data_IF_803232730248
#
_entry.id   IF_803232730248
#
_cell.length_a   1.000
_cell.length_b   1.000
_cell.length_c   1.000
_cell.angle_alpha   90.00
_cell.angle_beta   90.00
_cell.angle_gamma   90.00
#
_symmetry.space_group_name_H-M   'P 1'
#
loop_
_entity.id
_entity.type
_entity.pdbx_description
1 polymer ?
#
# COMPACT_ATOMS: atom_id res chain seq x y z
N UNK A 1 13.63 -8.21 -54.82
CA UNK A 1 12.35 -8.02 -54.43
C UNK A 1 11.64 -6.83 -53.12
N UNK A 2 11.23 -6.01 -52.72
CA UNK A 2 10.95 -5.11 -52.13
C UNK A 2 9.59 -5.69 -51.28
N UNK A 3 8.71 -5.09 -50.18
CA UNK A 3 7.41 -4.87 -49.97
C UNK A 3 7.58 -3.46 -49.69
N UNK A 4 6.77 -2.51 -50.15
CA UNK A 4 6.09 -1.42 -50.06
C UNK A 4 5.48 -1.25 -48.53
N UNK A 5 5.79 0.14 -48.20
CA UNK A 5 5.53 0.93 -46.82
C UNK A 5 3.96 1.33 -47.28
N UNK A 6 3.47 1.26 -46.78
CA UNK A 6 1.21 2.11 -46.63
C UNK A 6 1.67 3.09 -45.60
N UNK A 7 1.61 4.18 -46.13
CA UNK A 7 1.37 5.50 -44.87
C UNK A 7 -0.21 5.39 -45.04
N UNK A 8 -0.90 5.53 -43.54
CA UNK A 8 -1.99 6.31 -43.29
C UNK A 8 -1.99 7.46 -42.58
N UNK A 9 -2.69 8.35 -43.08
CA UNK A 9 -3.03 9.68 -42.86
C UNK A 9 -3.98 10.25 -42.41
N UNK A 10 -3.84 11.26 -41.62
CA UNK A 10 -5.42 11.48 -41.24
C UNK A 10 -6.53 11.41 -40.16
N UNK A 11 -6.90 11.79 -39.05
CA UNK A 11 -7.54 12.90 -38.88
C UNK A 11 -7.75 13.97 -37.69
N UNK A 12 -7.67 14.72 -37.56
CA UNK A 12 -8.08 15.67 -36.47
C UNK A 12 -9.21 16.23 -36.80
N UNK A 13 -9.90 16.46 -35.41
CA UNK A 13 -11.24 17.08 -35.53
C UNK A 13 -10.77 17.87 -33.75
N UNK A 14 -10.59 19.36 -34.61
CA UNK A 14 -10.91 20.39 -33.76
C UNK A 14 -12.43 20.88 -33.35
N UNK A 15 -12.14 21.65 -31.78
CA UNK A 15 -13.37 22.46 -31.60
C UNK A 15 -15.12 22.03 -31.30
N UNK A 16 -15.13 22.20 -30.04
CA UNK A 16 -16.11 23.53 -29.17
C UNK A 16 -16.79 23.03 -27.78
N UNK A 17 -16.51 24.09 -27.76
CA UNK A 17 -17.45 24.77 -25.77
C UNK A 17 -18.25 24.16 -25.68
N UNK A 18 -18.59 23.67 -24.54
CA UNK A 18 -19.80 24.40 -23.58
C UNK A 18 -20.20 24.39 -22.16
N UNK A 19 -19.81 25.02 -21.07
CA UNK A 19 -20.27 25.38 -19.65
C UNK A 19 -21.68 24.70 -19.64
N UNK A 20 -21.61 23.95 -18.55
CA UNK A 20 -22.82 23.60 -17.75
C UNK A 20 -22.22 23.11 -16.64
N UNK A 21 -23.14 23.68 -15.40
CA UNK A 21 -22.71 23.40 -14.05
C UNK A 21 -23.69 22.35 -13.95
N UNK A 22 -24.14 21.22 -13.28
CA UNK A 22 -24.84 20.36 -13.08
C UNK A 22 -23.84 20.04 -11.76
N UNK A 23 -24.96 20.44 -10.96
CA UNK A 23 -24.74 19.53 -9.17
C UNK A 23 -24.89 17.53 -9.54
N UNK A 24 -24.46 17.23 -8.54
CA UNK A 24 -24.89 16.02 -8.58
C UNK A 24 -25.94 15.78 -7.53
N UNK A 25 -27.19 15.75 -7.46
CA UNK A 25 -27.78 15.62 -6.51
C UNK A 25 -27.38 14.13 -5.57
N UNK A 26 -27.29 14.53 -4.47
CA UNK A 26 -27.50 13.16 -3.12
C UNK A 26 -28.18 12.78 -3.81
N UNK A 27 -27.64 10.65 -4.10
CA UNK A 27 -28.65 9.88 -3.91
C UNK A 27 -27.99 9.10 -2.99
N UNK A 28 -28.11 8.62 -1.40
CA UNK A 28 -27.22 7.67 -0.44
C UNK A 28 -28.43 6.31 -1.03
N UNK A 29 -27.86 5.64 -1.98
CA UNK A 29 -28.37 4.25 -1.66
C UNK A 29 -27.68 3.40 -0.71
N UNK A 30 -28.11 2.83 -0.05
CA UNK A 30 -27.44 1.92 1.01
C UNK A 30 -26.50 1.10 0.00
N UNK A 31 -25.46 0.70 0.45
CA UNK A 31 -24.59 -0.66 0.34
C UNK A 31 -25.51 -2.18 0.81
N UNK A 32 -25.38 -2.49 -0.35
CA UNK A 32 -26.61 -3.95 -0.07
C UNK A 32 -25.80 -4.31 0.88
N UNK A 33 -26.94 -5.15 2.08
CA UNK A 33 -26.42 -5.84 2.75
C UNK A 33 -25.46 -7.21 1.94
N UNK A 34 -24.65 -7.39 2.31
CA UNK A 34 -24.04 -8.58 2.12
C UNK A 34 -24.46 -9.71 3.18
N UNK A 35 -25.34 -10.40 2.76
CA UNK A 35 -25.92 -11.73 3.94
C UNK A 35 -24.77 -12.36 3.81
N UNK A 36 -24.41 -12.16 5.77
CA UNK A 36 -23.52 -13.57 5.61
C UNK A 36 -24.53 -14.53 5.79
N UNK A 37 -24.64 -15.19 5.24
CA UNK A 37 -24.83 -16.81 5.15
C UNK A 37 -24.22 -17.50 5.84
N UNK A 38 -25.17 -17.84 7.57
CA UNK A 38 -24.32 -18.85 7.83
C UNK A 38 -24.31 -20.05 7.46
N UNK A 39 -22.90 -20.44 7.42
CA UNK A 39 -22.46 -22.21 6.95
C UNK A 39 -23.49 -22.56 7.65
N UNK A 40 -24.08 -23.36 7.76
CA UNK A 40 -25.09 -24.81 8.33
C UNK A 40 -24.07 -25.69 9.05
N UNK A 41 -24.30 -25.87 10.23
CA UNK A 41 -23.32 -27.41 10.63
C UNK A 41 -23.44 -28.36 10.04
N UNK A 42 -22.30 -28.78 9.32
CA UNK A 42 -22.29 -30.12 8.72
C UNK A 42 -21.26 -30.61 9.67
N UNK A 43 -21.51 -31.73 10.62
CA UNK A 43 -20.26 -32.37 11.09
C UNK A 43 -19.71 -33.20 10.26
N UNK A 44 -18.29 -32.99 9.88
CA UNK A 44 -17.82 -33.68 8.95
C UNK A 44 -16.78 -34.27 9.37
N UNK A 45 -16.31 -35.07 10.49
CA UNK A 45 -15.45 -36.27 11.34
C UNK A 45 -14.07 -35.58 10.49
N UNK A 46 -13.54 -35.04 11.98
CA UNK A 46 -12.28 -34.64 12.14
C UNK A 46 -11.74 -35.79 12.23
N UNK A 47 -10.58 -35.61 10.96
CA UNK A 47 -9.26 -36.44 10.92
C UNK A 47 -8.29 -35.89 11.53
N UNK A 48 -7.61 -36.94 12.73
CA UNK A 48 -6.63 -35.93 13.27
C UNK A 48 -5.30 -35.76 12.56
N UNK A 49 -5.04 -34.15 12.40
CA UNK A 49 -3.76 -33.49 11.72
C UNK A 49 -2.45 -33.92 12.99
N UNK A 50 -1.77 -34.45 12.33
CA UNK A 50 -0.96 -34.81 13.61
C UNK A 50 0.06 -33.25 13.83
N UNK A 51 1.42 -33.42 15.25
CA UNK A 51 1.56 -32.49 15.34
C UNK A 51 2.62 -32.08 14.44
N UNK A 52 2.62 -30.80 13.61
CA UNK A 52 3.23 -30.39 12.84
C UNK A 52 4.74 -29.66 13.32
N UNK A 53 5.70 -30.46 13.96
CA UNK A 53 7.02 -30.33 14.66
C UNK A 53 7.63 -28.97 13.67
N UNK A 54 6.99 -27.81 14.22
CA UNK A 54 8.18 -26.67 13.23
C UNK A 54 8.89 -25.63 14.00
N UNK A 55 9.94 -25.84 15.36
CA UNK A 55 10.86 -25.37 15.42
C UNK A 55 11.63 -24.73 14.05
N UNK A 56 11.31 -23.70 13.30
CA UNK A 56 12.17 -23.10 12.80
C UNK A 56 11.94 -21.56 13.42
N UNK A 57 12.71 -21.19 14.08
CA UNK A 57 12.68 -19.75 14.08
C UNK A 57 12.44 -19.02 13.03
N UNK A 58 11.78 -17.62 13.08
CA UNK A 58 12.18 -16.40 12.00
C UNK A 58 13.67 -16.31 11.76
N UNK A 59 14.23 -17.13 11.22
CA UNK A 59 15.56 -16.35 10.86
C UNK A 59 15.61 -14.88 10.55
N UNK A 60 16.10 -13.64 11.58
CA UNK A 60 16.13 -12.66 11.34
C UNK A 60 16.49 -12.39 9.82
N UNK A 61 15.14 -11.87 8.88
CA UNK A 61 15.96 -11.22 8.37
C UNK A 61 16.32 -10.04 8.36
N UNK A 62 17.58 -10.11 8.01
CA UNK A 62 18.42 -8.39 7.82
C UNK A 62 17.83 -8.24 6.86
N UNK A 63 17.17 -6.83 7.03
CA UNK A 63 16.43 -5.54 6.69
C UNK A 63 17.69 -4.98 6.44
N UNK A 64 18.73 -5.49 5.41
CA UNK A 64 19.92 -4.84 5.60
C UNK A 64 19.14 -3.53 4.24
N UNK A 65 19.41 -2.49 5.77
CA UNK A 65 19.40 -1.06 4.66
C UNK A 65 19.68 -0.93 3.06
N UNK A 66 18.98 -0.45 1.76
CA UNK A 66 19.41 -0.10 1.02
C UNK A 66 20.54 0.92 1.37
N UNK A 67 21.48 0.06 1.03
CA UNK A 67 23.17 1.02 1.15
C UNK A 67 23.37 1.59 -0.02
N UNK A 68 23.11 2.76 -0.08
CA UNK A 68 23.38 3.95 -0.77
C UNK A 68 24.68 3.55 -0.99
N UNK A 69 25.23 2.77 -1.76
CA UNK A 69 26.53 2.51 -2.38
C UNK A 69 26.80 3.80 -3.25
N UNK A 70 27.51 5.34 -3.12
CA UNK A 70 27.33 6.05 -3.85
C UNK A 70 28.32 5.22 -5.21
N UNK A 71 27.31 5.30 -6.08
CA UNK A 71 27.70 4.33 -7.60
C UNK A 71 29.00 5.37 -8.02
N UNK A 72 30.40 4.58 -7.67
CA UNK A 72 31.42 5.42 -8.36
C UNK A 72 31.52 4.84 -9.33
N UNK A 73 31.70 6.04 -10.59
CA UNK A 73 31.10 5.31 -12.31
C UNK A 73 29.55 5.62 -12.36
N UNK A 74 29.60 7.28 -12.06
CA UNK A 74 29.59 7.87 -13.79
C UNK A 74 30.46 9.35 -13.28
N UNK A 75 31.68 9.39 -13.76
CA UNK A 75 31.77 10.23 -14.01
C UNK A 75 31.36 10.89 -15.44
N UNK A 76 30.24 12.06 -14.82
CA UNK A 76 29.50 12.92 -15.48
C UNK A 76 30.66 13.43 -16.36
N UNK A 77 30.78 13.29 -17.56
CA UNK A 77 31.64 14.62 -18.27
C UNK A 77 30.86 15.87 -18.04
N UNK A 78 31.38 16.53 -16.61
CA UNK A 78 30.85 17.71 -17.01
C UNK A 78 30.80 18.42 -18.27
N UNK A 79 29.88 18.54 -18.85
CA UNK A 79 29.68 18.94 -19.98
C UNK A 79 30.90 20.46 -19.95
N UNK A 80 32.35 20.03 -20.49
CA UNK A 80 32.79 21.22 -20.30
C UNK A 80 32.14 22.12 -21.18
N UNK A 81 31.96 23.61 -20.62
CA UNK A 81 31.83 24.76 -20.68
C UNK A 81 33.10 24.72 -21.30
N UNK A 82 33.04 24.77 -22.89
CA UNK A 82 34.14 24.55 -23.46
C UNK A 82 35.33 25.88 -22.56
N UNK A 83 35.94 26.10 -21.93
CA UNK A 83 36.78 26.91 -21.51
C UNK A 83 37.60 27.25 -22.85
N UNK A 84 36.85 28.11 -23.24
CA UNK A 84 36.86 29.03 -24.52
C UNK A 84 38.12 29.56 -23.87
N UNK A 85 39.48 28.82 -24.56
CA UNK A 85 40.69 28.82 -24.45
C UNK A 85 40.80 31.07 -24.14
N UNK A 86 40.73 31.62 -23.24
CA UNK A 86 40.98 32.56 -23.61
C UNK A 86 42.42 33.01 -23.12
N UNK A 87 43.18 32.35 -24.62
CA UNK A 87 44.44 32.57 -24.63
C UNK A 87 44.12 34.26 -24.70
N UNK A 88 44.64 35.01 -23.51
CA UNK A 88 44.92 36.47 -23.83
C UNK A 88 45.34 37.12 -24.80
N UNK A 89 44.98 36.53 -26.20
CA UNK A 89 45.64 37.07 -27.49
C UNK A 89 45.30 38.42 -27.56
N UNK A 90 46.69 39.26 -26.88
CA UNK A 90 46.70 41.00 -27.96
C UNK A 90 45.30 41.30 -28.28
N UNK A 91 44.35 41.98 -27.64
CA UNK A 91 42.64 42.85 -28.14
C UNK A 91 43.12 43.29 -29.58
N UNK A 92 43.55 43.13 -30.43
CA UNK A 92 43.40 43.98 -31.45
C UNK A 92 42.05 44.18 -32.30
N UNK A 93 40.87 44.98 -31.92
CA UNK A 93 39.55 45.21 -31.74
C UNK A 93 39.91 44.32 -33.47
N UNK A 94 38.89 43.01 -33.51
CA UNK A 94 38.43 42.55 -34.90
C UNK A 94 37.94 43.67 -35.57
N UNK A 95 37.79 43.93 -36.51
CA UNK A 95 37.02 44.96 -37.65
C UNK A 95 35.47 44.99 -37.50
N UNK A 96 34.85 45.05 -37.24
CA UNK A 96 33.38 45.18 -37.14
C UNK A 96 32.68 44.74 -38.31
N UNK A 97 33.33 44.99 -39.28
CA UNK A 97 32.76 44.18 -40.73
C UNK A 97 32.70 42.78 -40.82
N UNK A 98 34.13 42.29 -39.69
CA UNK A 98 34.14 40.78 -40.19
C UNK A 98 33.47 39.82 -38.72
N UNK A 99 33.11 40.47 -37.96
CA UNK A 99 32.33 39.64 -36.55
C UNK A 99 31.12 40.01 -37.49
N UNK A 100 30.70 40.47 -38.16
CA UNK A 100 28.87 40.39 -38.25
C UNK A 100 29.02 39.56 -39.65
N UNK A 101 30.52 39.62 -41.01
CA UNK A 101 30.10 38.78 -41.98
C UNK A 101 30.60 37.43 -41.48
N UNK A 102 31.01 37.02 -39.91
CA UNK A 102 31.42 35.26 -39.63
C UNK A 102 29.99 35.07 -39.72
N UNK A 103 29.78 33.52 -40.11
CA UNK A 103 28.46 32.97 -40.34
C UNK A 103 28.33 32.21 -39.21
N UNK A 104 27.73 32.57 -38.27
CA UNK A 104 26.80 31.81 -37.31
C UNK A 104 27.37 30.16 -37.42
N UNK A 105 27.38 29.15 -36.74
CA UNK A 105 26.94 27.75 -36.85
C UNK A 105 25.84 27.52 -36.92
N UNK A 106 25.00 26.61 -37.93
CA UNK A 106 23.34 26.62 -37.99
C UNK A 106 23.01 25.96 -36.51
N UNK A 107 21.98 26.53 -36.20
CA UNK A 107 21.87 25.97 -34.93
C UNK A 107 21.07 24.57 -35.20
N UNK A 108 21.05 23.84 -34.36
CA UNK A 108 20.39 22.46 -34.25
C UNK A 108 19.34 21.87 -33.10
N UNK A 109 18.42 22.79 -33.16
CA UNK A 109 17.46 22.94 -32.20
C UNK A 109 16.59 21.10 -31.78
N UNK A 110 17.00 20.69 -32.80
CA UNK A 110 16.70 19.33 -32.70
C UNK A 110 17.31 18.57 -31.52
N UNK A 111 19.09 18.46 -31.56
CA UNK A 111 19.80 18.21 -30.84
C UNK A 111 20.15 18.51 -29.27
N UNK A 112 19.63 20.14 -29.18
CA UNK A 112 19.74 20.50 -28.25
C UNK A 112 19.38 20.81 -27.44
N UNK A 113 17.79 20.87 -27.35
CA UNK A 113 16.66 21.66 -26.96
C UNK A 113 15.50 20.26 -26.76
N UNK A 114 14.85 20.12 -28.25
CA UNK A 114 13.93 18.99 -28.34
C UNK A 114 14.10 17.87 -27.71
N UNK A 115 15.91 16.98 -27.58
CA UNK A 115 16.58 16.04 -27.80
C UNK A 115 16.12 15.73 -25.83
N UNK A 116 16.82 16.50 -25.03
CA UNK A 116 16.96 16.15 -23.46
C UNK A 116 15.56 16.56 -23.15
N UNK A 117 14.52 17.41 -23.60
CA UNK A 117 13.37 17.76 -22.81
C UNK A 117 12.60 16.56 -23.25
N UNK A 118 12.28 15.61 -24.82
CA UNK A 118 11.48 14.50 -24.74
C UNK A 118 12.56 13.36 -23.82
N UNK A 119 13.34 13.46 -23.26
CA UNK A 119 14.10 12.40 -22.37
C UNK A 119 13.52 12.56 -21.55
N UNK A 120 13.41 14.13 -20.99
CA UNK A 120 13.19 14.24 -19.45
C UNK A 120 11.06 13.44 -18.98
N UNK A 121 10.89 14.28 -20.08
CA UNK A 121 9.30 13.69 -20.46
C UNK A 121 8.93 11.80 -20.31
N UNK A 122 9.45 11.84 -20.91
CA UNK A 122 10.07 9.94 -20.82
C UNK A 122 10.20 9.40 -19.42
N UNK A 123 11.34 10.07 -18.50
CA UNK A 123 11.58 9.84 -17.40
C UNK A 123 10.95 10.01 -16.44
N UNK A 124 9.90 11.09 -16.89
CA UNK A 124 8.90 11.66 -15.70
C UNK A 124 7.71 10.94 -15.71
N UNK A 125 7.27 10.38 -17.07
CA UNK A 125 6.11 9.48 -17.17
C UNK A 125 6.52 8.47 -16.79
N UNK A 126 7.95 7.69 -16.44
CA UNK A 126 8.61 6.02 -16.19
C UNK A 126 8.40 6.49 -14.77
N UNK A 127 8.92 7.19 -14.01
CA UNK A 127 8.69 7.41 -12.86
C UNK A 127 7.38 7.63 -12.03
N UNK A 128 6.22 8.42 -12.47
CA UNK A 128 5.37 8.59 -12.18
C UNK A 128 4.51 7.10 -12.41
N UNK A 129 5.03 5.81 -13.09
CA UNK A 129 4.22 4.91 -13.12
C UNK A 129 4.69 3.77 -11.80
N UNK A 130 6.85 3.75 -11.55
CA UNK A 130 7.37 2.76 -10.91
C UNK A 130 6.76 3.80 -9.62
N UNK A 131 6.43 5.08 -9.56
CA UNK A 131 5.85 5.45 -7.95
C UNK A 131 4.29 4.76 -7.44
N UNK A 132 3.51 5.18 -8.76
CA UNK A 132 2.01 4.50 -8.46
C UNK A 132 2.28 3.09 -8.23
N UNK A 133 3.08 1.99 -8.94
CA UNK A 133 3.21 0.40 -8.53
C UNK A 133 3.88 0.62 -6.96
N UNK A 134 4.88 1.45 -6.99
CA UNK A 134 5.17 0.98 -5.39
C UNK A 134 3.88 1.52 -4.39
N UNK A 135 3.61 2.39 -4.79
CA UNK A 135 2.09 2.80 -3.57
C UNK A 135 1.25 2.06 -4.17
N UNK A 136 0.95 1.03 -4.91
CA UNK A 136 0.26 0.18 -5.31
C UNK A 136 0.36 -0.99 -4.07
N UNK A 137 1.57 -1.53 -4.40
CA UNK A 137 2.72 -2.51 -3.48
C UNK A 137 2.24 -2.57 -1.98
N UNK A 138 2.73 -1.15 -1.56
CA UNK A 138 2.50 -0.91 -0.04
C UNK A 138 1.73 -1.06 0.22
N UNK A 139 0.26 -0.73 0.04
CA UNK A 139 -1.31 -0.40 0.29
C UNK A 139 -1.87 -1.77 0.40
N UNK A 140 -1.55 -2.92 -0.57
CA UNK A 140 -1.87 -4.32 -0.49
C UNK A 140 -0.82 -5.10 0.55
N UNK A 141 0.48 -4.61 0.55
CA UNK A 141 0.85 -5.38 1.64
C UNK A 141 0.47 -4.81 3.01
N UNK A 142 0.33 -3.63 3.22
CA UNK A 142 -0.33 -3.19 4.79
C UNK A 142 -1.85 -3.58 4.94
N UNK A 143 -2.58 -3.96 3.74
CA UNK A 143 -3.90 -4.54 3.90
C UNK A 143 -4.37 -6.03 4.34
N UNK A 144 -2.93 -6.64 3.29
CA UNK A 144 -2.96 -8.20 3.87
C UNK A 144 -2.13 -8.33 5.43
N UNK A 145 -1.66 -7.48 6.03
CA UNK A 145 -1.17 -7.43 7.14
C UNK A 145 -2.36 -7.17 7.96
N UNK A 146 -2.77 -5.91 8.54
CA UNK A 146 -4.16 -5.81 8.87
C UNK A 146 -5.23 -6.49 9.03
N UNK A 147 -5.55 -7.19 7.72
CA UNK A 147 -6.29 -8.11 7.46
C UNK A 147 -5.99 -9.53 7.91
N UNK A 148 -4.58 -9.73 8.41
CA UNK A 148 -3.89 -11.33 8.89
C UNK A 148 -3.87 -11.34 10.58
N UNK A 149 -3.97 -10.40 10.68
CA UNK A 149 -3.34 -9.71 12.05
C UNK A 149 -4.25 -10.37 13.21
N UNK A 150 -5.91 -9.87 13.04
CA UNK A 150 -6.99 -9.96 14.01
C UNK A 150 -6.89 -11.41 14.26
N UNK A 151 -7.07 -12.46 12.84
CA UNK A 151 -6.87 -13.94 12.80
C UNK A 151 -5.99 -14.75 13.96
N UNK A 152 -4.54 -14.18 13.26
CA UNK A 152 -3.43 -14.54 14.26
C UNK A 152 -3.64 -14.26 15.65
N UNK A 153 -3.97 -13.20 16.09
CA UNK A 153 -3.85 -12.76 17.68
C UNK A 153 -5.16 -13.82 18.05
N UNK A 154 -6.68 -13.84 17.35
CA UNK A 154 -7.33 -14.78 17.83
C UNK A 154 -6.68 -16.17 18.19
N UNK A 155 -6.14 -16.47 17.11
CA UNK A 155 -5.83 -18.31 17.25
C UNK A 155 -5.04 -18.43 18.24
N UNK A 156 -3.75 -17.57 18.49
CA UNK A 156 -3.11 -17.19 19.24
C UNK A 156 -3.98 -17.59 21.27
N UNK A 157 -4.60 -16.59 21.05
CA UNK A 157 -5.31 -16.64 22.51
C UNK A 157 -6.32 -17.86 22.47
N UNK A 158 -6.65 -18.42 21.57
CA UNK A 158 -7.12 -19.73 21.64
C UNK A 158 -6.65 -20.57 21.95
N UNK A 159 -5.60 -20.55 21.60
CA UNK A 159 -4.42 -22.09 21.75
C UNK A 159 -4.08 -21.23 23.25
N UNK A 160 -3.56 -20.63 23.59
CA UNK A 160 -3.08 -19.86 24.85
C UNK A 160 -4.36 -20.68 26.24
N UNK A 161 -5.54 -20.02 25.47
CA UNK A 161 -6.97 -20.85 26.41
C UNK A 161 -6.81 -22.65 26.51
N UNK A 162 -6.62 -23.16 25.46
CA UNK A 162 -6.46 -24.59 25.18
C UNK A 162 -5.48 -25.21 26.01
N UNK A 163 -4.06 -24.66 26.38
CA UNK A 163 -3.27 -25.16 26.92
C UNK A 163 -3.63 -25.24 28.52
N UNK A 164 -3.83 -23.66 28.76
CA UNK A 164 -4.69 -23.34 30.35
C UNK A 164 -5.72 -24.75 30.73
N UNK A 165 -6.83 -25.01 29.75
CA UNK A 165 -7.27 -26.00 29.80
C UNK A 165 -6.68 -27.27 30.29
N UNK A 166 -6.10 -27.55 29.26
CA UNK A 166 -5.00 -29.03 29.20
C UNK A 166 -4.05 -28.80 31.24
N UNK A 167 -3.88 -28.12 31.09
CA UNK A 167 -3.06 -27.65 32.05
C UNK A 167 -4.35 -28.22 33.43
N UNK A 168 -5.03 -27.74 33.64
CA UNK A 168 -6.38 -28.26 34.70
C UNK A 168 -6.52 -29.30 34.90
N UNK A 169 -7.00 -29.51 33.79
CA UNK A 169 -7.58 -31.34 33.56
C UNK A 169 -6.03 -32.81 34.04
N UNK A 170 -4.84 -31.94 33.58
CA UNK A 170 -3.94 -32.73 33.93
C UNK A 170 -3.55 -32.13 35.55
N UNK A 171 -3.71 -31.37 36.35
CA UNK A 171 -3.67 -31.06 37.53
C UNK A 171 -5.04 -31.67 38.32
N UNK A 172 -6.20 -31.94 37.76
CA UNK A 172 -7.34 -32.23 38.03
C UNK A 172 -7.16 -33.78 38.19
N UNK A 173 -6.37 -34.58 37.08
CA UNK A 173 -6.18 -35.98 36.93
C UNK A 173 -5.68 -36.36 38.23
N UNK A 174 -4.39 -35.78 38.45
CA UNK A 174 -3.31 -35.76 39.37
C UNK A 174 -4.00 -35.86 40.92
N UNK A 175 -4.89 -34.75 41.12
CA UNK A 175 -5.82 -34.72 42.35
C UNK A 175 -6.57 -35.84 42.65
N UNK A 176 -6.56 -36.91 41.68
CA UNK A 176 -7.12 -38.18 41.80
C UNK A 176 -8.66 -38.15 42.89
N UNK A 177 -10.13 -38.11 42.12
CA UNK A 177 -11.80 -38.66 42.76
C UNK A 177 -11.45 -38.49 44.17
N UNK A 178 -11.20 -37.53 44.73
CA UNK A 178 -11.76 -36.75 46.15
C UNK A 178 -12.95 -35.86 46.07
N UNK A 179 -13.92 -36.64 45.38
CA UNK A 179 -15.20 -36.20 46.29
C UNK A 179 -15.49 -34.97 46.51
N UNK A 180 -15.97 -34.30 45.25
CA UNK A 180 -17.38 -33.15 45.50
C UNK A 180 -17.53 -32.39 44.36
N UNK A 181 -18.16 -32.63 43.04
CA UNK A 181 -18.69 -32.68 41.78
C UNK A 181 -19.62 -31.92 41.73
N UNK A 182 -20.07 -30.42 42.47
CA UNK A 182 -21.74 -29.75 42.39
C UNK A 182 -21.09 -28.53 42.31
N UNK A 183 -20.15 -28.14 42.89
CA UNK A 183 -19.71 -26.03 42.60
C UNK A 183 -19.35 -25.37 42.01
N UNK A 184 -17.79 -26.09 41.37
CA UNK A 184 -17.38 -25.54 40.47
C UNK A 184 -17.56 -25.16 39.30
N UNK A 185 -18.89 -26.06 38.41
CA UNK A 185 -19.27 -25.74 37.28
C UNK A 185 -20.39 -24.24 37.03
N UNK A 186 -20.69 -23.79 38.18
CA UNK A 186 -21.34 -22.60 39.04
C UNK A 186 -20.78 -21.70 39.10
N UNK A 187 -19.41 -21.73 38.80
CA UNK A 187 -17.99 -20.72 39.14
C UNK A 187 -17.99 -20.46 38.15
N UNK A 188 -17.31 -21.37 36.91
CA UNK A 188 -17.16 -20.53 35.32
C UNK A 188 -18.23 -20.49 34.88
N UNK A 189 -19.25 -20.68 34.84
CA UNK A 189 -20.97 -20.42 34.37
C UNK A 189 -20.91 -18.47 35.09
N UNK A 190 -20.97 -18.41 36.24
CA UNK A 190 -20.85 -17.43 36.41
C UNK A 190 -19.69 -16.51 35.65
N UNK A 191 -18.65 -16.97 35.61
CA UNK A 191 -17.57 -15.77 35.51
C UNK A 191 -17.69 -15.68 33.91
N UNK A 192 -18.46 -16.88 32.77
CA UNK A 192 -18.56 -16.24 31.63
C UNK A 192 -19.66 -15.43 31.33
N UNK A 193 -20.53 -15.71 32.49
CA UNK A 193 -22.13 -14.67 32.08
C UNK A 193 -21.47 -13.13 32.45
N UNK A 194 -20.74 -13.30 33.59
CA UNK A 194 -20.00 -11.57 33.89
C UNK A 194 -19.37 -11.14 32.55
N UNK A 195 -18.13 -11.85 32.30
CA UNK A 195 -17.81 -11.39 30.87
C UNK A 195 -19.12 -10.94 29.73
N UNK A 196 -20.03 -11.85 29.39
CA UNK A 196 -20.75 -11.58 28.39
C UNK A 196 -21.18 -10.40 28.72
N UNK A 197 -21.85 -9.53 29.91
CA UNK A 197 -22.37 -9.26 30.41
C UNK A 197 -21.69 -7.43 30.38
N UNK A 198 -20.74 -7.86 30.92
CA UNK A 198 -19.72 -6.37 30.37
C UNK A 198 -19.56 -5.65 29.12
N UNK A 199 -19.92 -6.74 28.06
CA UNK A 199 -19.31 -6.65 27.08
C UNK A 199 -20.69 -6.02 26.47
N UNK A 200 -22.07 -6.30 26.42
CA UNK A 200 -23.12 -5.94 26.29
C UNK A 200 -23.42 -4.88 26.94
N UNK A 201 -23.09 -4.36 28.24
CA UNK A 201 -22.83 -3.07 28.84
C UNK A 201 -22.24 -1.83 27.68
N UNK A 202 -20.71 -2.32 27.56
CA UNK A 202 -19.84 -1.31 26.40
C UNK A 202 -20.50 -1.24 24.92
N UNK A 203 -21.13 -2.62 24.80
CA UNK A 203 -21.75 -2.41 23.14
C UNK A 203 -22.69 -1.12 23.77
N UNK A 204 -23.83 -1.05 24.45
CA UNK A 204 -25.14 -0.48 24.95
C UNK A 204 -24.51 1.35 25.06
N UNK A 205 -23.30 1.23 25.66
CA UNK A 205 -22.63 2.34 25.99
C UNK A 205 -21.92 3.09 24.37
N UNK A 206 -21.74 2.83 23.68
CA UNK A 206 -20.86 2.90 22.40
C UNK A 206 -22.35 2.87 21.50
N UNK A 207 -23.04 2.07 21.76
CA UNK A 207 -24.59 2.53 20.61
C UNK A 207 -25.17 3.54 21.04
N UNK A 208 -25.10 3.74 22.41
CA UNK A 208 -25.82 5.45 22.90
C UNK A 208 -24.65 6.67 22.74
N UNK A 209 -23.84 6.67 22.65
CA UNK A 209 -22.61 7.29 22.32
C UNK A 209 -22.84 7.82 20.81
N UNK A 210 -23.27 6.66 20.35
CA UNK A 210 -22.75 6.84 18.65
C UNK A 210 -25.04 7.95 18.41
N UNK A 211 -25.66 7.51 18.90
CA UNK A 211 -27.08 7.73 18.48
C UNK A 211 -27.15 9.25 18.70
N UNK A 212 -26.08 9.43 19.92
CA UNK A 212 -26.08 10.28 21.04
C UNK A 212 -25.49 11.76 19.48
N UNK A 213 -24.23 11.25 19.25
CA UNK A 213 -23.50 12.31 17.80
C UNK A 213 -23.98 12.06 16.79
N UNK A 214 -24.80 11.64 16.58
CA UNK A 214 -26.09 11.35 15.21
C UNK A 214 -26.76 12.76 15.33
N UNK A 215 -27.58 12.09 16.86
CA UNK A 215 -28.96 13.66 17.33
C UNK A 215 -27.81 14.86 16.88
N UNK A 216 -26.98 15.49 17.70
CA UNK A 216 -26.17 16.33 17.44
C UNK A 216 -25.86 17.15 16.10
N UNK A 217 -25.50 15.89 15.24
CA UNK A 217 -25.20 16.09 13.70
C UNK A 217 -26.25 16.43 13.05
N UNK A 218 -27.48 15.80 13.55
CA UNK A 218 -28.86 16.21 12.31
C UNK A 218 -29.57 16.90 12.88
N UNK A 219 -29.04 17.67 14.10
CA UNK A 219 -29.74 19.02 14.43
C UNK A 219 -31.98 18.57 14.78
N UNK A 220 -32.48 17.35 15.32
CA UNK A 220 -33.34 17.07 15.62
C UNK A 220 -32.95 16.65 17.35
#
# INVERSE_FOLDING_TARGET
MAPKRHSTTAQEPSASDTAKTSTPSTSTQPPLQSQASAPGVNTTKTRPLQPLKNSQEPSSSTNKPPSLTPSKNDTIPEPALAQSDVTSSVVKERPLAEVISEKFAPFDHNRLVVGPFTEETNRDANFEQELGTLLLDIMLETHAWAAARPRFESQLAMQKLENKISDVMEVESTQGMSLSSSNVFHSLSLWFASLFEQTRRDLNEFVTRMKSALAALTGF
#
